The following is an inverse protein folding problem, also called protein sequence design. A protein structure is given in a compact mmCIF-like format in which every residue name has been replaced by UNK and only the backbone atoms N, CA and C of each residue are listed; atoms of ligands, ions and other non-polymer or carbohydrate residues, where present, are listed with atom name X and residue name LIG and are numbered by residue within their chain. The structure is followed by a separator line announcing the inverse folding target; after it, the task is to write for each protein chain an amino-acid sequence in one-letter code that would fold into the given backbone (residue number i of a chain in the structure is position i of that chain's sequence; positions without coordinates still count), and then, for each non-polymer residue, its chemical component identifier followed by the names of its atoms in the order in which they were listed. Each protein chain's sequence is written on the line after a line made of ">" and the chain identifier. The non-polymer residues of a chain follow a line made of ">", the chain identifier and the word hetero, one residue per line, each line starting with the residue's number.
data_IF_645882088611
#
_entry.id   IF_645882088611
#
_cell.length_a   1.000
_cell.length_b   1.000
_cell.length_c   1.000
_cell.angle_alpha   90.00
_cell.angle_beta   90.00
_cell.angle_gamma   90.00
#
_symmetry.space_group_name_H-M   'P 1'
#
loop_
_entity.id
_entity.type
_entity.pdbx_description
1 polymer ?
#
# COMPACT_ATOMS: atom_id res chain seq x y z
N UNK A 1 -25.02 13.11 -10.51
CA UNK A 1 -24.44 12.46 -11.65
C UNK A 1 -23.47 12.65 -12.52
N UNK A 2 -22.63 11.59 -12.44
CA UNK A 2 -20.77 12.09 -13.54
C UNK A 2 -21.33 12.07 -14.81
N UNK A 3 -21.06 12.98 -15.53
CA UNK A 3 -21.14 13.01 -17.01
C UNK A 3 -20.06 12.35 -17.93
N UNK A 4 -19.95 11.08 -18.36
CA UNK A 4 -19.13 10.76 -19.79
C UNK A 4 -18.88 11.59 -20.76
N UNK A 5 -17.48 11.99 -20.50
CA UNK A 5 -17.34 13.44 -22.20
C UNK A 5 -16.76 12.04 -23.12
N UNK A 6 -17.80 12.39 -23.86
CA UNK A 6 -17.30 12.21 -25.52
C UNK A 6 -16.27 12.39 -26.55
N UNK A 7 -15.27 11.12 -26.48
CA UNK A 7 -13.79 11.69 -26.71
C UNK A 7 -13.96 12.51 -28.40
N UNK A 8 -13.58 13.65 -28.69
CA UNK A 8 -13.94 14.49 -29.54
C UNK A 8 -13.07 14.32 -30.57
N UNK A 9 -11.48 13.48 -30.67
CA UNK A 9 -10.83 13.32 -31.28
C UNK A 9 -11.74 11.62 -31.93
N UNK A 10 -11.80 11.88 -33.61
CA UNK A 10 -11.85 10.43 -34.19
C UNK A 10 -10.65 9.74 -34.37
N UNK A 11 -10.43 8.91 -33.35
CA UNK A 11 -9.50 7.57 -33.01
C UNK A 11 -9.10 7.29 -34.98
N UNK A 12 -8.94 7.60 -36.24
CA UNK A 12 -8.32 6.90 -36.98
C UNK A 12 -7.01 6.23 -36.65
N UNK A 13 -6.86 5.00 -36.43
CA UNK A 13 -5.37 4.82 -36.05
C UNK A 13 -5.27 3.79 -37.23
N UNK A 14 -4.18 4.13 -38.42
CA UNK A 14 -3.46 3.73 -39.38
C UNK A 14 -2.56 2.86 -39.30
N UNK A 15 -3.16 1.77 -38.61
CA UNK A 15 -2.17 0.29 -38.26
C UNK A 15 -1.60 -0.56 -39.90
N UNK A 16 -0.62 -0.29 -40.03
CA UNK A 16 0.47 -0.94 -40.92
C UNK A 16 0.85 -2.88 -40.31
N UNK A 17 0.42 -3.55 -41.00
CA UNK A 17 0.47 -4.94 -40.63
C UNK A 17 1.91 -5.03 -39.93
N UNK A 18 3.31 -4.20 -39.99
CA UNK A 18 3.71 -4.22 -39.65
C UNK A 18 3.99 -3.60 -38.07
N UNK A 19 3.22 -2.86 -37.97
CA UNK A 19 2.79 -2.25 -36.70
C UNK A 19 2.25 -3.28 -36.16
N UNK A 20 0.96 -3.52 -36.26
CA UNK A 20 0.29 -4.69 -35.47
C UNK A 20 1.38 -5.85 -34.97
N UNK A 21 1.90 -6.59 -35.60
CA UNK A 21 3.17 -7.58 -35.59
C UNK A 21 4.28 -7.45 -34.45
N UNK A 22 4.52 -6.25 -34.61
CA UNK A 22 5.91 -5.42 -33.68
C UNK A 22 5.02 -5.06 -32.13
N UNK A 23 4.10 -4.68 -32.13
CA UNK A 23 2.60 -4.43 -31.01
C UNK A 23 2.58 -5.49 -30.29
N UNK A 24 1.92 -6.95 -31.11
CA UNK A 24 1.69 -8.00 -30.58
C UNK A 24 3.05 -8.28 -29.61
N UNK A 25 4.13 -8.58 -30.62
CA UNK A 25 5.50 -8.86 -30.04
C UNK A 25 5.57 -8.13 -28.41
N UNK A 26 5.75 -7.00 -28.42
CA UNK A 26 6.12 -6.42 -27.15
C UNK A 26 4.49 -6.31 -26.12
N UNK A 27 3.57 -6.58 -26.50
CA UNK A 27 2.77 -7.03 -25.62
C UNK A 27 2.77 -8.16 -25.15
N UNK A 28 3.38 -9.56 -25.88
CA UNK A 28 3.72 -10.71 -25.10
C UNK A 28 4.95 -11.04 -24.66
N UNK A 29 5.49 -9.84 -24.72
CA UNK A 29 7.16 -9.73 -23.81
C UNK A 29 6.89 -9.26 -22.61
N UNK A 30 5.81 -8.40 -22.34
CA UNK A 30 5.58 -7.98 -21.19
C UNK A 30 4.54 -8.79 -20.34
N UNK A 31 3.25 -9.37 -21.07
CA UNK A 31 2.19 -10.23 -20.30
C UNK A 31 2.88 -11.72 -20.38
N UNK A 32 4.57 -12.02 -20.64
CA UNK A 32 4.95 -13.40 -20.44
C UNK A 32 6.21 -12.90 -18.83
N UNK A 33 6.11 -11.77 -18.76
CA UNK A 33 7.80 -11.54 -17.79
C UNK A 33 6.84 -10.43 -16.94
N UNK A 34 5.95 -10.65 -16.28
CA UNK A 34 5.22 -10.15 -15.11
C UNK A 34 5.96 -9.76 -13.89
N UNK A 35 7.07 -8.59 -13.24
CA UNK A 35 7.33 -9.02 -12.22
C UNK A 35 6.46 -8.37 -10.95
N UNK A 36 5.70 -9.00 -9.83
CA UNK A 36 5.41 -7.76 -8.82
C UNK A 36 6.11 -7.57 -7.57
N UNK A 37 5.97 -6.37 -7.30
CA UNK A 37 6.46 -6.21 -6.30
C UNK A 37 6.12 -6.97 -5.03
N UNK A 38 6.79 -7.45 -4.33
CA UNK A 38 6.69 -8.02 -2.42
C UNK A 38 6.01 -7.20 -1.89
N UNK A 39 4.73 -6.70 -2.37
CA UNK A 39 4.08 -5.84 -1.12
C UNK A 39 2.73 -6.45 -0.74
N UNK A 40 2.73 -5.99 0.79
CA UNK A 40 1.99 -6.47 2.14
C UNK A 40 1.68 -5.99 2.99
N UNK A 41 0.60 -5.66 3.52
CA UNK A 41 0.23 -4.59 4.33
C UNK A 41 -0.56 -5.75 5.51
N UNK A 42 -1.42 -6.73 5.07
CA UNK A 42 -2.27 -7.11 6.00
C UNK A 42 -2.66 -9.25 5.89
N UNK A 43 -3.88 -9.71 5.88
CA UNK A 43 -4.04 -10.87 6.15
C UNK A 43 -3.76 -11.43 4.44
N UNK A 44 -4.32 -10.53 3.34
CA UNK A 44 -4.24 -10.78 1.64
C UNK A 44 -2.79 -11.26 1.43
N UNK A 45 -1.40 -11.03 2.43
CA UNK A 45 -0.17 -11.11 1.74
C UNK A 45 0.00 -12.91 2.43
N UNK A 46 -1.13 -13.45 3.04
CA UNK A 46 -0.46 -14.50 3.24
C UNK A 46 -0.71 -15.17 2.07
N UNK A 47 -1.98 -15.15 1.26
CA UNK A 47 -2.54 -16.07 0.10
C UNK A 47 -1.70 -15.58 -1.15
N UNK A 48 -0.71 -14.38 -0.94
CA UNK A 48 -0.43 -13.91 -1.93
C UNK A 48 0.92 -14.85 -1.46
N UNK A 49 1.39 -14.62 -0.27
CA UNK A 49 2.73 -15.06 -0.21
C UNK A 49 2.86 -16.94 -0.48
N UNK A 50 1.61 -17.32 -0.22
CA UNK A 50 1.15 -18.88 -0.88
C UNK A 50 1.50 -19.67 -1.89
N UNK A 51 1.43 -18.45 -3.09
CA UNK A 51 1.50 -18.36 -4.63
C UNK A 51 3.31 -18.40 -4.99
N UNK A 52 3.94 -17.78 -3.90
CA UNK A 52 5.70 -18.15 -3.80
C UNK A 52 6.17 -19.39 -3.46
N UNK A 53 5.14 -20.10 -2.63
CA UNK A 53 5.26 -21.46 -2.37
C UNK A 53 5.41 -22.65 -3.35
N UNK A 54 5.88 -23.67 -3.51
CA UNK A 54 5.83 -25.28 -3.89
C UNK A 54 4.45 -25.36 -4.72
N UNK A 55 3.24 -25.04 -3.74
CA UNK A 55 1.99 -25.60 -4.39
C UNK A 55 1.41 -25.02 -5.34
N UNK A 56 1.90 -23.93 -5.99
CA UNK A 56 0.90 -22.93 -6.44
C UNK A 56 2.01 -22.83 -7.91
N UNK A 57 3.23 -22.39 -7.25
CA UNK A 57 4.45 -22.04 -8.30
C UNK A 57 4.24 -20.39 -9.26
N UNK A 58 4.21 -19.49 -8.70
CA UNK A 58 4.02 -18.43 -8.84
C UNK A 58 5.30 -17.89 -10.41
N UNK A 59 6.02 -18.95 -10.43
CA UNK A 59 7.47 -18.39 -11.40
C UNK A 59 7.07 -19.05 -12.44
N UNK A 60 6.12 -20.22 -12.34
CA UNK A 60 5.52 -20.94 -13.75
C UNK A 60 5.19 -20.25 -14.56
N UNK A 61 4.59 -18.67 -13.85
CA UNK A 61 3.86 -18.16 -15.12
C UNK A 61 4.96 -17.45 -15.50
N UNK A 62 6.18 -17.02 -14.93
CA UNK A 62 6.51 -16.09 -15.55
C UNK A 62 6.94 -14.89 -14.82
N UNK A 63 6.31 -14.72 -12.97
CA UNK A 63 6.03 -13.93 -12.22
C UNK A 63 7.53 -14.02 -11.40
N UNK A 64 8.09 -13.51 -10.93
CA UNK A 64 9.49 -13.47 -9.87
C UNK A 64 8.72 -11.87 -9.26
N UNK A 65 8.80 -12.63 -8.11
CA UNK A 65 8.76 -10.82 -7.08
C UNK A 65 9.95 -10.45 -6.70
N UNK A 66 9.67 -9.29 -6.70
CA UNK A 66 11.13 -8.63 -6.86
C UNK A 66 10.69 -7.19 -5.07
N UNK A 67 11.83 -7.28 -4.64
CA UNK A 67 11.54 -6.48 -3.33
C UNK A 67 11.61 -4.89 -3.69
N UNK A 68 12.10 -4.34 -4.46
CA UNK A 68 12.62 -2.94 -5.40
C UNK A 68 11.62 -2.53 -6.17
N UNK A 69 10.83 -1.53 -5.84
CA UNK A 69 10.17 -0.80 -7.11
C UNK A 69 10.58 -0.38 -8.22
N UNK A 70 11.96 -0.43 -8.48
CA UNK A 70 12.44 0.14 -9.59
C UNK A 70 11.93 -0.81 -10.37
N UNK A 71 12.40 -2.19 -9.85
CA UNK A 71 12.39 -3.38 -10.39
C UNK A 71 11.38 -4.27 -10.92
N UNK A 72 10.25 -3.90 -10.35
CA UNK A 72 9.17 -4.45 -10.34
C UNK A 72 7.69 -3.45 -11.30
N UNK A 73 7.03 -4.00 -11.90
CA UNK A 73 6.36 -3.52 -12.89
C UNK A 73 4.23 -3.89 -12.50
N UNK A 74 4.58 -4.89 -11.79
CA UNK A 74 3.13 -4.95 -11.31
C UNK A 74 3.23 -5.23 -9.73
N UNK A 75 2.56 -4.08 -9.21
CA UNK A 75 1.94 -3.69 -7.80
C UNK A 75 0.76 -4.30 -7.34
N UNK A 76 0.78 -5.76 -6.49
CA UNK A 76 -0.63 -6.24 -5.82
C UNK A 76 -0.76 -5.60 -5.02
N UNK A 77 -1.75 -4.91 -4.65
CA UNK A 77 -2.50 -4.42 -3.24
C UNK A 77 -2.37 -5.45 -2.31
N UNK A 78 -1.97 -6.63 -2.01
CA UNK A 78 -2.25 -7.66 -1.09
C UNK A 78 -2.31 -6.51 0.59
N UNK A 79 -3.68 -6.31 0.85
CA UNK A 79 -3.90 -5.78 2.45
C UNK A 79 -4.34 -4.57 2.55
N UNK A 80 -5.05 -3.99 3.68
CA UNK A 80 -5.59 -2.62 4.00
C UNK A 80 -4.49 -1.80 3.77
N UNK A 81 -5.19 -0.98 3.25
CA UNK A 81 -4.44 0.78 3.56
C UNK A 81 -4.43 1.59 4.52
N UNK A 82 -3.80 1.70 5.69
CA UNK A 82 -4.24 3.27 6.42
C UNK A 82 -4.03 3.98 6.03
N UNK A 83 -4.34 5.10 6.92
CA UNK A 83 -4.15 6.84 5.91
C UNK A 83 -2.44 7.02 6.51
N UNK A 84 -1.64 6.31 7.40
CA UNK A 84 -0.23 6.46 7.31
C UNK A 84 0.25 5.75 6.40
N UNK A 85 0.21 4.70 5.36
CA UNK A 85 0.46 3.84 4.96
C UNK A 85 -0.03 4.20 3.47
N UNK A 86 -1.13 5.18 2.96
CA UNK A 86 -1.57 5.74 1.87
C UNK A 86 -0.28 6.37 0.99
N UNK A 87 0.55 7.61 1.71
CA UNK A 87 1.28 8.42 0.60
C UNK A 87 2.78 7.59 0.75
N UNK A 88 2.84 6.64 1.41
CA UNK A 88 4.01 5.31 1.07
C UNK A 88 3.70 4.60 0.06
N UNK A 89 2.39 4.21 -0.13
CA UNK A 89 1.90 3.12 -1.44
C UNK A 89 2.05 4.26 -2.60
N UNK A 90 1.62 5.44 -2.60
CA UNK A 90 1.71 6.61 -3.77
C UNK A 90 2.96 6.70 -4.03
N UNK A 91 4.41 6.88 -3.47
CA UNK A 91 5.68 7.17 -3.29
C UNK A 91 6.02 5.53 -4.08
N UNK A 92 5.62 4.65 -3.83
CA UNK A 92 6.18 3.18 -4.11
C UNK A 92 5.57 2.94 -5.61
N UNK A 93 4.42 3.45 -6.22
CA UNK A 93 4.03 3.48 -7.38
C UNK A 93 4.50 4.42 -8.27
N UNK A 94 4.49 5.69 -7.72
CA UNK A 94 5.53 6.50 -8.52
C UNK A 94 7.07 6.31 -8.71
N UNK A 95 7.79 5.61 -8.13
CA UNK A 95 9.11 4.81 -8.49
C UNK A 95 9.26 3.82 -9.16
N UNK A 96 7.87 3.57 -9.79
CA UNK A 96 7.88 2.04 -10.61
C UNK A 96 8.09 2.73 -11.98
N UNK A 97 9.20 1.85 -12.87
CA UNK A 97 8.78 1.82 -14.44
C UNK A 97 7.56 2.14 -14.80
N UNK A 98 7.58 2.92 -15.89
CA UNK A 98 6.24 2.49 -17.26
C UNK A 98 6.52 1.89 -18.21
N UNK A 99 5.89 0.55 -18.69
CA UNK A 99 4.85 0.45 -17.90
C UNK A 99 4.66 -0.27 -16.77
N UNK A 100 3.69 0.15 -15.52
CA UNK A 100 2.98 0.13 -14.52
C UNK A 100 1.53 -0.31 -14.49
N UNK A 101 1.30 -1.56 -14.29
CA UNK A 101 -0.07 -2.26 -13.13
C UNK A 101 -0.66 -2.85 -12.04
N UNK A 102 -1.25 -2.02 -11.90
CA UNK A 102 -2.18 -2.65 -10.47
C UNK A 102 -3.24 -3.16 -10.09
N UNK A 103 -3.30 -4.21 -9.62
CA UNK A 103 -4.28 -5.23 -8.97
C UNK A 103 -4.79 -4.89 -7.18
N UNK A 104 -5.89 -4.16 -7.27
CA UNK A 104 -6.50 -4.68 -6.18
C UNK A 104 -7.13 -5.73 -5.46
N UNK A 105 -6.29 -6.19 -4.40
CA UNK A 105 -6.60 -7.44 -4.02
C UNK A 105 -7.51 -7.96 -2.54
N UNK A 106 -8.12 -8.37 -2.41
CA UNK A 106 -9.51 -8.23 -1.22
C UNK A 106 -9.99 -7.18 -1.17
N UNK A 107 -11.44 -7.38 -0.44
CA UNK A 107 -12.58 -6.47 -0.28
C UNK A 107 -11.89 -5.06 0.70
N UNK A 108 -10.58 -4.98 0.97
CA UNK A 108 -10.27 -4.13 1.99
C UNK A 108 -9.58 -2.88 1.16
N UNK A 109 -9.28 -3.29 -0.53
CA UNK A 109 -8.47 -2.66 -1.10
C UNK A 109 -9.22 -2.12 -2.30
N UNK A 110 -10.57 -2.71 -2.56
CA UNK A 110 -12.07 -2.42 -3.48
C UNK A 110 -12.46 -1.20 -2.44
N UNK A 111 -13.42 -1.43 -1.47
CA UNK A 111 -14.33 -0.65 -0.65
C UNK A 111 -13.56 -0.21 0.59
N UNK A 112 -12.74 -0.50 1.24
CA UNK A 112 -12.83 -0.63 2.35
C UNK A 112 -12.88 -2.15 3.16
N UNK A 113 -13.78 -2.81 2.50
CA UNK A 113 -13.90 -4.67 2.96
C UNK A 113 -14.58 -4.10 4.39
N UNK A 114 -14.44 -4.95 5.79
CA UNK A 114 -14.96 -4.98 6.45
C UNK A 114 -15.28 -3.77 7.32
N UNK A 115 -13.52 -2.86 6.91
CA UNK A 115 -13.37 -1.23 7.48
C UNK A 115 -14.25 -0.26 6.67
N UNK A 116 -15.08 -0.47 5.72
CA UNK A 116 -15.75 0.29 5.22
C UNK A 116 -16.82 1.17 6.22
N UNK A 117 -17.21 0.57 7.09
CA UNK A 117 -18.42 1.47 8.26
C UNK A 117 -17.88 1.94 9.06
N UNK A 118 -17.07 1.57 10.21
CA UNK A 118 -16.75 2.12 11.46
C UNK A 118 -15.09 2.49 11.46
N UNK A 119 -14.58 2.23 10.68
CA UNK A 119 -12.80 2.58 10.53
C UNK A 119 -12.58 4.09 10.49
N UNK A 120 -12.14 5.23 11.08
CA UNK A 120 -11.33 6.31 10.77
C UNK A 120 -10.08 6.73 10.48
N UNK A 121 -9.29 5.37 10.08
CA UNK A 121 -8.24 5.46 9.85
C UNK A 121 -7.76 4.99 8.47
N UNK A 122 -8.51 3.80 7.49
CA UNK A 122 -8.02 2.84 6.97
C UNK A 122 -9.01 4.05 5.71
N UNK A 123 -8.16 3.86 4.44
CA UNK A 123 -8.53 4.09 3.07
C UNK A 123 -9.56 3.60 2.42
N UNK A 124 -11.17 3.67 2.11
CA UNK A 124 -11.59 2.93 1.84
C UNK A 124 -11.40 2.97 0.15
N UNK A 125 -10.70 1.68 -0.41
CA UNK A 125 -10.40 1.92 -1.70
C UNK A 125 -9.31 2.48 -1.98
N UNK A 126 -8.35 1.80 -2.95
CA UNK A 126 -6.91 2.14 -3.22
C UNK A 126 -6.77 2.91 -4.65
N UNK A 127 -8.13 2.41 -5.24
CA UNK A 127 -8.49 3.01 -6.28
C UNK A 127 -8.82 4.57 -6.23
N UNK A 128 -8.89 5.38 -5.17
CA UNK A 128 -8.39 6.89 -4.97
C UNK A 128 -7.07 7.41 -5.07
N UNK A 129 -6.15 6.37 -4.66
CA UNK A 129 -4.76 6.85 -4.59
C UNK A 129 -4.24 6.65 -5.70
N UNK A 130 -4.39 5.44 -6.59
CA UNK A 130 -3.52 5.27 -7.56
C UNK A 130 -4.47 4.31 -8.66
N UNK A 131 -4.44 3.81 -9.91
CA UNK A 131 -5.21 3.64 -11.06
C UNK A 131 -5.78 2.11 -10.95
N UNK A 132 -6.61 1.47 -10.92
CA UNK A 132 -6.73 0.11 -10.54
C UNK A 132 -6.53 -0.48 -11.69
N UNK A 133 -6.17 -1.47 -12.65
CA UNK A 133 -6.21 -2.25 -13.45
C UNK A 133 -7.45 -3.36 -13.73
N UNK A 134 -7.38 -4.58 -12.45
CA UNK A 134 -7.89 -5.25 -12.10
C UNK A 134 -8.71 -5.43 -10.84
N UNK A 135 -9.74 -5.64 -10.48
CA UNK A 135 -10.29 -5.57 -8.95
C UNK A 135 -10.39 -7.33 -8.64
N UNK A 136 -10.05 -7.58 -7.47
CA UNK A 136 -9.93 -9.13 -6.98
C UNK A 136 -10.93 -9.45 -5.67
N UNK A 137 -12.13 -9.47 -5.61
CA UNK A 137 -12.61 -9.68 -4.34
C UNK A 137 -12.34 -11.40 -3.82
N UNK A 138 -12.40 -10.91 -2.41
CA UNK A 138 -12.06 -12.28 -1.25
C UNK A 138 -11.71 -11.62 -0.02
N UNK A 139 -11.63 -12.41 0.94
CA UNK A 139 -11.48 -11.84 2.39
C UNK A 139 -10.74 -12.79 3.23
N UNK A 140 -9.60 -13.51 2.81
CA UNK A 140 -8.80 -13.07 1.59
C UNK A 140 -8.92 -13.94 0.69
N UNK A 141 -9.04 -13.79 -0.75
CA UNK A 141 -9.11 -14.14 -1.59
C UNK A 141 -8.22 -15.79 -1.75
N UNK A 142 -8.69 -17.01 -2.26
CA UNK A 142 -7.77 -17.90 -2.88
C UNK A 142 -6.77 -17.64 -3.65
N UNK A 143 -5.82 -18.31 -3.16
CA UNK A 143 -4.22 -18.29 -4.31
C UNK A 143 -4.79 -18.32 -5.86
N UNK A 144 -5.66 -19.57 -5.87
CA UNK A 144 -6.53 -19.83 -7.36
C UNK A 144 -6.89 -18.24 -8.27
N UNK A 145 -7.71 -17.77 -7.34
CA UNK A 145 -8.32 -16.63 -7.73
C UNK A 145 -7.42 -15.66 -8.09
N UNK A 146 -6.16 -15.49 -7.36
CA UNK A 146 -4.86 -14.51 -7.41
C UNK A 146 -4.45 -14.72 -8.84
N UNK A 147 -4.11 -16.29 -9.42
CA UNK A 147 -3.83 -16.48 -10.85
C UNK A 147 -4.97 -16.13 -11.87
N UNK A 148 -6.48 -16.30 -11.37
CA UNK A 148 -7.44 -15.64 -12.46
C UNK A 148 -7.05 -14.01 -12.61
N UNK A 149 -6.83 -13.73 -11.84
CA UNK A 149 -7.09 -12.13 -11.75
C UNK A 149 -5.56 -11.79 -12.57
N UNK A 150 -4.65 -12.44 -12.65
CA UNK A 150 -3.37 -12.26 -13.19
C UNK A 150 -3.54 -12.55 -14.41
N UNK A 151 -4.00 -13.44 -14.75
CA UNK A 151 -5.11 -14.02 -16.24
C UNK A 151 -5.62 -12.97 -17.16
N UNK A 152 -6.55 -12.45 -16.11
CA UNK A 152 -7.36 -11.21 -16.47
C UNK A 152 -6.67 -9.83 -17.04
N UNK A 153 -5.57 -10.15 -15.98
CA UNK A 153 -4.30 -8.59 -16.31
C UNK A 153 -4.00 -8.67 -17.74
N UNK A 154 -3.18 -9.59 -17.69
CA UNK A 154 -2.54 -10.46 -19.17
C UNK A 154 -3.66 -10.10 -20.84
N UNK A 155 -4.82 -10.32 -20.14
CA UNK A 155 -5.66 -10.27 -21.37
C UNK A 155 -6.02 -8.74 -21.62
N UNK A 156 -6.07 -7.91 -20.24
CA UNK A 156 -5.82 -6.24 -20.67
C UNK A 156 -4.91 -6.16 -21.55
N UNK A 157 -3.30 -6.65 -20.95
CA UNK A 157 -2.11 -6.14 -21.71
C UNK A 157 -1.90 -6.49 -23.10
N UNK A 158 -2.61 -7.74 -23.76
CA UNK A 158 -2.59 -8.48 -24.63
C UNK A 158 -3.28 -7.58 -25.72
N UNK A 159 -4.07 -6.66 -25.37
CA UNK A 159 -4.92 -5.49 -26.38
C UNK A 159 -4.42 -3.94 -26.05
N UNK A 160 -3.75 -3.61 -25.24
CA UNK A 160 -2.84 -1.92 -25.55
C UNK A 160 -2.26 -2.41 -26.68
N UNK A 161 -2.56 -1.35 -26.97
CA UNK A 161 -1.42 -0.09 -28.48
C UNK A 161 -0.75 0.59 -28.02
N UNK A 162 0.18 0.70 -28.14
CA UNK A 162 1.82 1.23 -28.25
C UNK A 162 1.30 2.84 -28.54
N UNK A 163 0.84 3.43 -29.32
CA UNK A 163 0.50 4.88 -29.51
C UNK A 163 -0.56 5.31 -27.82
N UNK A 164 -1.41 4.59 -27.61
CA UNK A 164 -2.26 4.91 -26.34
C UNK A 164 -0.94 5.44 -24.97
N UNK A 165 -0.19 5.12 -25.19
CA UNK A 165 1.12 4.67 -23.81
C UNK A 165 1.81 6.61 -24.31
N UNK A 166 2.16 7.21 -25.36
CA UNK A 166 2.10 8.41 -25.47
C UNK A 166 1.35 9.46 -24.53
N UNK A 167 0.29 9.18 -24.67
CA UNK A 167 -0.76 9.95 -23.55
C UNK A 167 -1.35 9.49 -22.13
N UNK A 168 -0.38 8.63 -21.83
CA UNK A 168 -0.22 7.97 -20.62
C UNK A 168 0.46 8.85 -19.63
N UNK A 169 1.63 9.96 -20.43
CA UNK A 169 2.36 10.60 -19.69
C UNK A 169 1.65 11.59 -18.80
N UNK A 170 1.92 11.87 -17.40
CA UNK A 170 1.64 12.30 -16.50
C UNK A 170 1.69 13.97 -16.89
N UNK A 171 0.35 14.62 -17.01
CA UNK A 171 0.48 15.92 -17.69
C UNK A 171 0.72 16.93 -16.33
N UNK A 172 1.82 17.47 -16.66
CA UNK A 172 2.02 18.21 -15.66
C UNK A 172 1.54 19.90 -15.13
N UNK A 173 0.23 19.26 -13.94
CA UNK A 173 -0.13 21.03 -14.06
C UNK A 173 0.04 21.40 -12.65
N UNK A 174 1.45 22.04 -12.54
CA UNK A 174 1.89 23.03 -11.26
C UNK A 174 1.13 23.85 -10.86
N UNK A 175 0.55 24.21 -10.11
CA UNK A 175 -0.41 25.56 -9.42
C UNK A 175 0.75 25.84 -7.93
N UNK A 176 1.14 26.98 -8.02
CA UNK A 176 1.57 27.50 -6.74
C UNK A 176 1.27 28.68 -6.10
N UNK A 177 0.95 28.40 -5.00
CA UNK A 177 0.23 29.47 -4.05
C UNK A 177 0.57 29.30 -2.57
N UNK A 178 0.91 30.54 -2.04
CA UNK A 178 1.37 31.24 -0.78
C UNK A 178 0.63 30.47 0.23
N UNK A 179 1.31 29.97 1.33
CA UNK A 179 0.59 29.58 2.57
C UNK A 179 1.42 30.59 4.39
N UNK A 180 0.44 30.38 5.37
CA UNK A 180 0.22 31.63 6.27
C UNK A 180 0.48 30.82 7.60
N UNK A 181 0.51 28.54 7.51
CA UNK A 181 0.85 27.87 8.48
C UNK A 181 2.19 27.98 9.19
N UNK A 182 1.88 27.38 10.31
CA UNK A 182 3.11 27.79 11.11
C UNK A 182 4.12 26.29 11.00
N UNK A 183 5.15 26.36 11.07
CA UNK A 183 6.84 25.14 10.94
C UNK A 183 6.41 24.53 11.92
N UNK A 184 6.49 23.47 11.81
CA UNK A 184 6.37 22.05 13.17
C UNK A 184 7.57 21.65 12.80
N UNK A 185 7.85 21.54 14.18
CA UNK A 185 9.29 20.53 14.19
C UNK A 185 9.02 18.91 13.99
N UNK A 186 9.87 18.09 13.42
CA UNK A 186 9.65 16.58 13.35
C UNK A 186 9.48 15.71 14.95
N UNK A 187 8.58 15.01 14.93
CA UNK A 187 8.00 14.46 15.91
C UNK A 187 8.98 12.99 15.87
N UNK A 188 9.24 12.63 14.79
CA UNK A 188 10.59 11.10 14.20
C UNK A 188 11.78 11.59 14.69
N UNK A 189 12.50 11.76 15.80
CA UNK A 189 13.80 12.30 15.82
C UNK A 189 14.82 11.21 15.93
N UNK A 190 14.36 9.85 15.92
CA UNK A 190 15.03 8.88 15.32
C UNK A 190 15.94 8.40 16.82
N UNK A 191 15.88 9.02 18.19
CA UNK A 191 16.22 8.69 18.92
C UNK A 191 15.67 7.85 20.41
N UNK A 192 15.82 6.44 19.58
CA UNK A 192 15.05 6.07 20.56
C UNK A 192 15.45 5.40 21.46
N UNK A 193 16.79 5.73 22.19
CA UNK A 193 17.63 4.55 23.29
C UNK A 193 17.71 6.31 23.92
N UNK A 194 18.03 7.29 23.70
CA UNK A 194 18.09 8.73 24.60
C UNK A 194 16.54 9.40 25.09
N UNK A 195 16.03 8.24 25.23
CA UNK A 195 14.27 9.03 25.90
C UNK A 195 14.79 9.20 27.31
N UNK A 196 15.57 10.81 27.69
CA UNK A 196 15.38 10.95 28.54
C UNK A 196 13.67 11.28 29.38
N UNK A 197 12.82 10.20 29.22
CA UNK A 197 11.67 10.10 30.08
C UNK A 197 11.34 8.70 30.48
N UNK A 198 12.35 8.39 30.69
CA UNK A 198 12.64 7.34 32.05
C UNK A 198 13.62 7.36 32.65
N UNK A 199 13.04 8.97 33.83
CA UNK A 199 13.27 9.29 34.85
C UNK A 199 12.08 8.52 35.99
N UNK A 200 12.97 7.55 36.59
CA UNK A 200 12.34 7.25 37.78
C UNK A 200 11.51 8.21 38.47
N UNK A 201 10.44 8.38 39.04
CA UNK A 201 9.49 8.83 39.71
C UNK A 201 10.35 9.87 40.44
N UNK A 202 10.85 11.02 40.44
CA UNK A 202 11.36 11.90 40.96
C UNK A 202 10.85 12.14 42.91
N UNK A 203 11.75 10.92 43.41
CA UNK A 203 11.81 11.01 44.60
C UNK A 203 11.68 12.52 45.20
N UNK A 204 10.37 12.87 45.53
CA UNK A 204 9.85 14.19 45.84
C UNK A 204 10.27 14.10 47.44
N UNK A 205 11.02 14.83 48.09
CA UNK A 205 12.09 15.09 49.56
C UNK A 205 10.69 15.13 50.29
N UNK A 206 10.20 14.08 50.89
CA UNK A 206 9.68 13.57 52.10
C UNK A 206 10.36 14.21 53.47
N UNK A 207 10.11 15.32 53.83
CA UNK A 207 11.06 15.89 54.79
C UNK A 207 10.77 14.79 56.02
N UNK A 208 12.27 14.49 56.71
CA UNK A 208 12.47 13.30 57.64
C UNK A 208 11.64 13.24 58.74
N UNK A 209 10.54 14.69 59.40
CA UNK A 209 10.13 14.56 60.33
C UNK A 209 8.44 14.27 60.47
N UNK A 210 7.89 13.63 59.18
CA UNK A 210 6.72 13.28 58.98
C UNK A 210 6.65 11.90 58.86
N UNK A 211 8.09 11.10 58.86
CA UNK A 211 8.26 9.54 59.29
C UNK A 211 8.30 9.29 60.42
N UNK A 212 9.25 9.65 61.31
CA UNK A 212 9.19 9.64 62.65
C UNK A 212 7.49 9.14 63.26
N UNK A 213 6.87 10.26 63.66
CA UNK A 213 5.45 10.43 63.99
C UNK A 213 4.54 9.00 64.26
N UNK A 214 4.66 8.61 62.09
CA UNK A 214 3.88 7.67 61.81
C UNK A 214 4.59 5.97 62.42
N UNK A 215 5.86 6.05 62.75
CA UNK A 215 6.42 5.11 63.36
C UNK A 215 6.08 4.69 65.00
N UNK A 216 5.67 6.18 65.49
CA UNK A 216 5.28 6.03 66.90
C UNK A 216 4.02 5.89 67.20
N UNK A 217 3.50 6.03 66.53
CA UNK A 217 2.07 5.39 66.38
C UNK A 217 1.72 3.82 66.24
N UNK A 218 2.35 3.44 65.96
CA UNK A 218 2.03 2.25 64.85
C UNK A 218 2.90 0.86 65.86
N UNK A 219 4.18 1.43 67.06
CA UNK A 219 4.35 0.22 67.93
C UNK A 219 3.66 -0.06 69.13
N UNK A 220 2.45 0.82 69.51
CA UNK A 220 1.96 0.49 70.61
C UNK A 220 0.49 -0.73 70.89
N UNK A 221 0.35 -1.14 69.74
CA UNK A 221 -0.54 -2.72 69.72
C UNK A 221 0.39 -3.73 70.34
N UNK A 222 0.62 -4.09 71.46
CA UNK A 222 1.22 -5.47 71.79
C UNK A 222 0.13 -6.08 72.24
N UNK A 223 1.00 -7.66 71.49
CA UNK A 223 0.50 -9.01 71.74
C UNK A 223 0.27 -8.92 73.42
N UNK A 224 -1.22 -8.82 74.31
CA UNK A 224 -1.41 -9.44 75.17
C UNK A 224 -2.73 -10.33 75.04
N UNK A 225 -2.66 -12.17 75.02
CA UNK A 225 -3.41 -12.61 75.51
C UNK A 225 -4.51 -13.50 74.18
#
# INVERSE_FOLDING_TARGET
>A
MNSIEFPLFHRTTQNSVISTTLNDLSNWSRLSSLWPLLYGTSCCFIEFASLIGSRFDFDRYGLVPRSSPRQADLILTAGTVTMKMAPSLVRLYEQMPEPKYVIAMGACTITGGMFSTDSYSTVRGVDKLIPVDVYLPGCPPKPEAIIDAITKLRKKISREIYPDRIMSQRENRCFTTNHKFQVGHSIHTGNYDKGFLYQPPSTSEIPPETFLKYKSSVSSHELVN
#
